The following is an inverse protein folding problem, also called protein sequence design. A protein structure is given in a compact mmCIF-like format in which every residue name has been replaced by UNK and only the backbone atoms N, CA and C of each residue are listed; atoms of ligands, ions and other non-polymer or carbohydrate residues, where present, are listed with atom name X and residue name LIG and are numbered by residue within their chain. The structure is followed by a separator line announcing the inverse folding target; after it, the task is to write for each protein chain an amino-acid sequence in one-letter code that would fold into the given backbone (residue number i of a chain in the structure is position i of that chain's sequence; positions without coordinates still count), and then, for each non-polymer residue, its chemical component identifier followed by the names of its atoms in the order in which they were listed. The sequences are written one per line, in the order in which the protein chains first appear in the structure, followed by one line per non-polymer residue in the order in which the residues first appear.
data_IF_810640934265
#
_entry.id   IF_810640934265
#
_cell.length_a   1.000
_cell.length_b   1.000
_cell.length_c   1.000
_cell.angle_alpha   90.00
_cell.angle_beta   90.00
_cell.angle_gamma   90.00
#
_symmetry.space_group_name_H-M   'P 1'
#
loop_
_entity.id
_entity.type
_entity.pdbx_description
1 polymer ?
#
# COMPACT_ATOMS: atom_id res chain seq x y z
N UNK A 1 -7.20 5.97 2.18
CA UNK A 1 -5.63 5.24 2.83
C UNK A 1 -5.75 5.20 4.22
N UNK A 2 -5.61 4.41 4.93
CA UNK A 2 -5.26 4.39 6.66
C UNK A 2 -3.84 4.21 6.99
N UNK A 3 -3.25 4.76 7.97
CA UNK A 3 -2.10 4.51 8.83
C UNK A 3 -2.63 3.51 9.94
N UNK A 4 -2.09 2.47 9.78
CA UNK A 4 -2.21 1.60 11.42
C UNK A 4 -1.09 0.63 11.74
N UNK A 5 -1.12 -0.30 13.12
CA UNK A 5 -0.48 -0.57 14.15
C UNK A 5 0.87 0.63 13.71
N UNK A 6 2.16 -0.36 14.34
CA UNK A 6 3.62 0.12 14.59
C UNK A 6 4.42 -0.62 14.12
N UNK A 7 5.20 0.15 13.18
CA UNK A 7 6.63 0.14 12.39
C UNK A 7 7.35 0.09 13.33
N UNK A 8 8.54 -0.46 14.29
CA UNK A 8 9.65 0.04 14.72
C UNK A 8 11.05 0.55 13.59
N UNK A 9 10.40 0.49 12.13
CA UNK A 9 11.32 0.63 11.57
C UNK A 9 11.10 2.36 10.84
N UNK A 10 9.64 2.47 11.29
CA UNK A 10 9.36 3.81 10.80
C UNK A 10 8.73 4.69 12.25
N UNK A 11 8.88 3.75 13.53
CA UNK A 11 8.30 4.89 14.58
C UNK A 11 6.85 5.58 14.08
N UNK A 12 6.19 4.62 14.03
CA UNK A 12 4.84 4.99 13.50
C UNK A 12 3.87 4.20 13.03
N UNK A 13 2.69 4.74 12.45
CA UNK A 13 2.00 3.87 11.58
C UNK A 13 2.16 3.87 10.12
N UNK A 14 2.01 2.14 9.64
CA UNK A 14 2.26 2.16 8.24
C UNK A 14 0.68 2.09 7.65
N UNK A 15 1.21 2.59 5.71
CA UNK A 15 0.41 2.14 4.97
C UNK A 15 -0.84 1.19 5.34
N UNK A 16 -1.83 1.77 5.05
CA UNK A 16 -2.79 0.24 4.69
C UNK A 16 -4.17 0.74 3.97
N UNK A 17 -4.89 -0.15 3.52
CA UNK A 17 -6.15 0.04 2.75
C UNK A 17 -7.10 -0.02 3.09
N UNK A 18 -8.29 0.70 3.78
CA UNK A 18 -9.92 0.15 4.44
C UNK A 18 -10.49 0.34 3.46
N UNK A 19 -11.54 -0.72 3.46
CA UNK A 19 -12.33 -0.68 2.20
C UNK A 19 -13.11 0.70 3.08
N UNK A 20 -13.68 1.37 1.57
CA UNK A 20 -14.97 2.41 2.14
C UNK A 20 -15.75 2.46 0.98
N UNK A 21 -17.47 2.41 1.17
CA UNK A 21 -17.99 2.97 0.07
C UNK A 21 -17.94 4.52 -0.80
N UNK A 22 -17.73 4.22 -2.08
CA UNK A 22 -16.98 5.47 -3.14
C UNK A 22 -15.92 6.40 -2.55
N UNK A 23 -14.85 5.41 -1.45
CA UNK A 23 -13.28 5.76 -1.17
C UNK A 23 -12.49 5.47 -2.76
N UNK A 24 -11.65 6.13 -2.81
CA UNK A 24 -10.25 5.79 -4.13
C UNK A 24 -9.20 6.42 -3.28
N UNK A 25 -8.31 5.33 -3.69
CA UNK A 25 -6.74 5.16 -3.12
C UNK A 25 -6.21 5.42 -4.51
N UNK A 26 -5.32 6.59 -4.86
CA UNK A 26 -4.07 6.67 -6.09
C UNK A 26 -3.08 6.18 -5.91
N UNK A 27 -2.36 5.53 -6.50
CA UNK A 27 -1.12 4.51 -6.56
C UNK A 27 -0.86 4.38 -7.86
N UNK A 28 0.29 3.60 -7.84
CA UNK A 28 1.59 2.94 -9.29
C UNK A 28 0.84 1.69 -9.31
N UNK A 29 0.85 1.00 -10.35
CA UNK A 29 1.05 -0.18 -11.19
C UNK A 29 2.33 -0.40 -11.22
N UNK A 30 2.41 -1.84 -11.16
CA UNK A 30 4.05 -1.80 -11.36
C UNK A 30 3.84 -3.68 -11.94
N UNK A 31 4.60 -3.90 -12.84
CA UNK A 31 5.21 -5.02 -13.62
C UNK A 31 5.69 -5.94 -12.75
N UNK A 32 5.84 -6.77 -12.59
CA UNK A 32 6.73 -7.44 -11.57
C UNK A 32 6.94 -8.90 -12.28
N UNK A 33 8.00 -9.68 -12.03
CA UNK A 33 7.93 -11.19 -11.99
C UNK A 33 7.39 -11.77 -10.83
N UNK A 34 7.40 -12.94 -10.86
CA UNK A 34 6.56 -14.22 -9.97
C UNK A 34 7.73 -14.09 -9.08
N UNK A 35 9.31 -14.04 -9.04
CA UNK A 35 10.06 -14.24 -8.39
C UNK A 35 10.33 -12.94 -7.27
N UNK A 36 10.01 -11.72 -7.78
CA UNK A 36 9.64 -9.98 -7.36
C UNK A 36 8.60 -10.47 -6.08
N UNK A 37 7.65 -10.90 -6.77
CA UNK A 37 6.30 -11.31 -5.69
C UNK A 37 6.49 -11.67 -4.75
N UNK A 38 7.26 -12.94 -4.74
CA UNK A 38 7.84 -14.05 -3.73
C UNK A 38 8.56 -13.45 -2.57
N UNK A 39 9.29 -12.16 -3.23
CA UNK A 39 10.39 -11.12 -2.62
C UNK A 39 9.30 -10.25 -2.13
N UNK A 40 8.34 -9.67 -2.13
CA UNK A 40 7.72 -8.88 -1.39
C UNK A 40 6.42 -9.45 -0.82
N UNK A 41 6.16 -10.76 -0.74
CA UNK A 41 5.72 -11.24 -0.20
C UNK A 41 6.44 -11.82 1.09
N UNK A 42 7.63 -12.21 1.56
CA UNK A 42 8.35 -11.97 2.82
C UNK A 42 8.72 -10.07 2.97
N UNK A 43 9.02 -9.43 2.36
CA UNK A 43 8.94 -7.99 2.88
C UNK A 43 7.68 -7.43 3.61
N UNK A 44 6.63 -7.75 3.29
CA UNK A 44 4.97 -7.50 3.76
C UNK A 44 5.01 -8.50 4.86
N UNK A 45 5.49 -9.37 5.25
CA UNK A 45 5.42 -9.85 6.22
C UNK A 45 4.34 -11.13 5.79
N UNK A 46 3.65 -11.08 4.57
CA UNK A 46 3.06 -12.35 4.39
C UNK A 46 2.74 -13.70 5.00
N UNK A 47 1.96 -14.41 5.25
CA UNK A 47 0.12 -14.57 5.63
C UNK A 47 0.41 -14.04 6.95
N UNK A 48 1.13 -13.18 7.75
CA UNK A 48 1.21 -13.05 8.83
C UNK A 48 1.26 -11.14 9.49
N UNK A 49 1.76 -10.43 8.66
CA UNK A 49 0.88 -8.82 9.00
C UNK A 49 0.54 -8.10 7.65
N UNK A 50 0.38 -8.86 6.47
CA UNK A 50 -0.37 -8.34 5.79
C UNK A 50 -0.73 -9.36 4.78
N UNK A 51 -1.80 -9.24 4.51
CA UNK A 51 -2.61 -9.97 3.32
C UNK A 51 -2.75 -9.40 1.98
N UNK A 52 -2.66 -10.70 1.20
CA UNK A 52 -2.50 -10.05 -0.59
C UNK A 52 -3.58 -10.46 -1.18
N UNK A 53 -4.08 -9.02 -1.51
CA UNK A 53 -5.31 -8.78 -2.06
C UNK A 53 -5.71 -8.46 -3.57
N UNK A 54 -6.20 -9.37 -4.41
CA UNK A 54 -6.49 -9.05 -5.75
C UNK A 54 -7.57 -8.29 -5.66
N UNK A 55 -7.33 -7.09 -6.67
CA UNK A 55 -7.93 -5.66 -7.17
C UNK A 55 -8.15 -5.67 -8.52
N UNK A 56 -9.00 -5.17 -8.60
CA UNK A 56 -8.96 -4.15 -10.28
C UNK A 56 -9.14 -2.49 -10.28
N UNK A 57 -7.93 -2.06 -10.83
CA UNK A 57 -7.37 -0.91 -10.83
C UNK A 57 -8.10 0.26 -11.79
N UNK A 58 -8.59 1.17 -12.27
CA UNK A 58 -8.62 2.08 -13.27
C UNK A 58 -7.71 2.91 -13.93
N UNK A 59 -6.65 2.69 -14.66
CA UNK A 59 -5.58 3.30 -14.94
C UNK A 59 -5.88 4.43 -15.46
N UNK A 60 -4.85 5.77 -15.79
CA UNK A 60 -5.33 7.25 -16.25
C UNK A 60 -6.16 7.33 -17.49
N UNK A 61 -6.07 5.93 -17.98
CA UNK A 61 -6.74 5.98 -19.29
C UNK A 61 -8.09 5.75 -19.27
N UNK A 62 -8.62 5.46 -18.21
CA UNK A 62 -9.82 4.59 -18.08
C UNK A 62 -9.52 2.83 -17.75
N UNK A 63 -8.83 2.44 -18.22
CA UNK A 63 -8.67 0.90 -18.33
C UNK A 63 -8.59 0.23 -17.27
N UNK A 64 -9.84 -0.88 -17.07
CA UNK A 64 -9.43 -2.05 -15.73
C UNK A 64 -8.04 -2.96 -15.75
N UNK A 65 -7.43 -2.60 -14.77
CA UNK A 65 -6.02 -3.69 -14.68
C UNK A 65 -6.51 -4.50 -13.49
N UNK A 66 -6.03 -5.69 -13.60
CA UNK A 66 -6.27 -6.80 -12.77
C UNK A 66 -4.70 -6.45 -11.86
N UNK A 67 -4.75 -6.35 -10.50
CA UNK A 67 -3.29 -6.02 -10.01
C UNK A 67 -3.34 -7.02 -8.59
N UNK A 68 -2.41 -7.06 -7.94
CA UNK A 68 -2.22 -7.62 -6.51
C UNK A 68 -1.73 -6.16 -5.63
N UNK A 69 -2.46 -6.02 -4.27
CA UNK A 69 -1.93 -5.42 -3.46
C UNK A 69 -2.01 -6.02 -1.84
N UNK A 70 -1.13 -5.19 -0.94
CA UNK A 70 -1.36 -5.89 0.47
C UNK A 70 -1.91 -4.97 1.60
N UNK A 71 -3.07 -5.34 2.06
CA UNK A 71 -3.55 -5.17 3.09
C UNK A 71 -3.62 -5.37 4.26
N UNK A 72 -3.13 -4.51 5.81
CA UNK A 72 -2.92 -5.17 6.90
C UNK A 72 -4.08 -5.87 7.53
N UNK A 73 -3.54 -6.67 8.05
CA UNK A 73 -4.71 -8.02 8.38
C UNK A 73 -5.62 -7.04 9.69
N UNK A 74 -4.99 -6.63 11.09
CA UNK A 74 -5.31 -5.70 11.70
C UNK A 74 -5.37 -4.12 11.25
N UNK A 75 -6.61 -3.63 11.19
CA UNK A 75 -6.79 -1.87 11.30
C UNK A 75 -7.32 -1.37 12.51
N UNK A 76 -7.48 -2.07 13.71
CA UNK A 76 -8.27 -1.28 14.51
C UNK A 76 -7.05 -0.62 15.48
N UNK A 77 -5.66 -0.46 15.62
CA UNK A 77 -5.10 0.57 15.75
C UNK A 77 -4.86 1.47 14.94
N UNK A 78 -5.82 2.35 14.71
CA UNK A 78 -5.20 3.61 13.17
C UNK A 78 -4.17 4.49 14.12
N UNK A 79 -2.95 4.88 13.88
CA UNK A 79 -1.65 5.21 14.59
C UNK A 79 -1.43 6.19 13.09
N UNK A 80 -0.74 7.53 14.01
CA UNK A 80 -0.28 8.55 13.13
C UNK A 80 0.84 7.50 12.54
N UNK A 81 1.26 8.27 11.62
CA UNK A 81 2.46 7.29 10.64
C UNK A 81 3.38 8.79 10.97
N UNK A 82 4.84 8.80 11.02
CA UNK A 82 6.48 9.46 11.19
C UNK A 82 6.28 10.48 9.93
N UNK A 83 6.89 11.70 10.58
CA UNK A 83 7.20 12.26 9.13
C UNK A 83 7.60 12.01 8.55
N UNK A 84 9.15 11.44 8.97
CA UNK A 84 10.10 10.21 7.91
C UNK A 84 9.48 9.29 6.92
N UNK A 85 8.37 8.96 7.48
CA UNK A 85 7.38 7.94 6.66
C UNK A 85 6.40 8.80 5.79
N UNK A 86 5.98 9.81 6.30
CA UNK A 86 5.17 10.35 5.34
C UNK A 86 5.73 11.11 4.43
N UNK A 87 6.79 11.72 4.28
CA UNK A 87 8.19 12.03 3.72
C UNK A 87 8.67 11.31 1.78
N UNK A 88 9.01 9.99 2.72
CA UNK A 88 8.93 8.80 1.45
C UNK A 88 8.09 8.51 0.71
N UNK A 89 6.75 8.61 1.18
CA UNK A 89 5.40 8.71 0.20
C UNK A 89 5.59 9.87 -0.15
N UNK A 90 5.48 10.75 0.16
CA UNK A 90 4.93 11.91 -1.07
C UNK A 90 6.27 12.50 -2.34
N UNK A 91 7.32 11.96 -1.50
CA UNK A 91 8.52 12.12 -2.85
C UNK A 91 8.31 10.61 -3.84
N UNK A 92 7.46 9.38 -3.65
CA UNK A 92 6.85 8.71 -4.55
C UNK A 92 6.03 8.93 -5.51
N UNK A 93 5.13 9.74 -4.59
CA UNK A 93 4.06 10.39 -5.86
C UNK A 93 4.79 11.52 -6.42
N UNK A 94 5.63 12.16 -6.08
CA UNK A 94 6.22 13.62 -7.04
C UNK A 94 6.74 12.29 -8.08
N UNK A 95 7.40 11.44 -7.84
CA UNK A 95 8.92 11.14 -8.64
C UNK A 95 8.04 10.09 -10.00
N UNK A 96 6.48 9.64 -9.67
CA UNK A 96 5.62 9.27 -10.59
C UNK A 96 4.44 10.15 -11.23
N UNK A 97 4.78 11.58 -10.53
CA UNK A 97 3.84 13.08 -11.01
C UNK A 97 2.61 12.58 -10.89
N UNK A 98 1.80 11.91 -9.62
CA UNK A 98 0.86 11.51 -9.17
C UNK A 98 0.15 13.16 -8.57
N UNK A 99 1.49 14.17 -8.15
CA UNK A 99 1.57 15.50 -7.20
C UNK A 99 2.51 16.26 -7.54
#
# INVERSE_FOLDING_TARGET
LVFAGWSRKWHGGVASIKRFGGGKVIGVVYDISERDLRSLDKHEGYPAVYDRVNVVVTTEDGDPVEAVTYIKRDLSDETQPSQEYLAVIRQGYKDWGIV
#
